data_IF_581597687913
#
_entry.id   IF_581597687913
#
_cell.length_a   1.000
_cell.length_b   1.000
_cell.length_c   1.000
_cell.angle_alpha   90.00
_cell.angle_beta   90.00
_cell.angle_gamma   90.00
#
_symmetry.space_group_name_H-M   'P 1'
#
loop_
_entity.id
_entity.type
_entity.pdbx_description
1 polymer ?
#
# COMPACT_ATOMS: atom_id res chain seq x y z
N UNK A 1 -62.43 -55.44 -55.58
CA UNK A 1 -60.91 -56.68 -54.76
C UNK A 1 -59.92 -56.99 -55.36
N UNK A 2 -58.86 -56.67 -54.86
CA UNK A 2 -57.75 -56.83 -55.47
C UNK A 2 -56.67 -56.03 -55.13
N UNK A 3 -55.98 -55.83 -54.49
CA UNK A 3 -54.33 -54.78 -53.90
C UNK A 3 -53.23 -55.71 -54.18
N UNK A 4 -52.36 -55.14 -55.19
CA UNK A 4 -51.21 -55.24 -55.72
C UNK A 4 -50.43 -55.13 -54.53
N UNK A 5 -49.62 -55.58 -54.17
CA UNK A 5 -48.70 -55.38 -52.97
C UNK A 5 -47.28 -55.35 -53.65
N UNK A 6 -46.52 -54.14 -54.40
CA UNK A 6 -45.47 -54.35 -55.03
C UNK A 6 -44.45 -53.87 -53.84
N UNK A 7 -43.62 -54.78 -53.36
CA UNK A 7 -42.25 -54.25 -52.39
C UNK A 7 -41.29 -54.30 -53.11
N UNK A 8 -40.40 -52.75 -53.41
CA UNK A 8 -38.79 -52.96 -53.71
C UNK A 8 -38.12 -53.43 -52.83
N UNK A 9 -37.28 -54.38 -53.33
CA UNK A 9 -35.92 -54.97 -52.40
C UNK A 9 -35.35 -53.55 -52.26
N UNK A 10 -35.05 -53.75 -50.85
CA UNK A 10 -33.70 -53.36 -50.47
C UNK A 10 -32.46 -53.71 -51.19
N UNK A 11 -31.73 -52.83 -52.00
CA UNK A 11 -30.73 -53.03 -51.96
C UNK A 11 -29.25 -52.65 -50.73
N UNK A 12 -28.44 -53.21 -50.53
CA UNK A 12 -27.41 -52.70 -49.45
C UNK A 12 -26.47 -52.86 -50.22
N UNK A 13 -26.11 -51.25 -49.90
CA UNK A 13 -25.18 -50.52 -50.69
C UNK A 13 -24.36 -49.42 -49.88
N UNK A 14 -23.20 -49.97 -49.38
CA UNK A 14 -21.70 -49.30 -49.38
C UNK A 14 -22.04 -48.45 -48.07
N UNK A 15 -21.45 -48.80 -46.55
CA UNK A 15 -21.29 -48.39 -45.20
C UNK A 15 -19.51 -48.03 -45.63
N UNK A 16 -19.23 -47.29 -46.89
CA UNK A 16 -18.18 -46.58 -46.52
C UNK A 16 -17.95 -45.13 -45.22
N UNK A 17 -16.81 -45.26 -44.26
CA UNK A 17 -17.26 -43.76 -43.51
C UNK A 17 -17.32 -42.95 -44.49
N UNK A 18 -18.29 -41.58 -44.15
CA UNK A 18 -18.82 -41.02 -45.04
C UNK A 18 -18.03 -39.72 -44.65
N UNK A 19 -17.95 -38.84 -46.06
CA UNK A 19 -16.85 -37.69 -45.68
C UNK A 19 -16.86 -36.87 -44.79
N UNK A 20 -15.92 -36.58 -43.90
CA UNK A 20 -15.95 -35.76 -42.55
C UNK A 20 -16.95 -34.52 -43.30
N UNK A 21 -18.11 -34.55 -42.53
CA UNK A 21 -19.09 -33.63 -42.49
C UNK A 21 -18.21 -32.42 -41.83
N UNK A 22 -17.35 -31.30 -42.10
CA UNK A 22 -17.12 -30.12 -41.20
C UNK A 22 -18.58 -29.45 -41.46
N UNK A 23 -19.25 -29.63 -40.41
CA UNK A 23 -19.99 -28.73 -39.93
C UNK A 23 -19.56 -27.07 -39.85
N UNK A 24 -19.73 -26.03 -41.25
CA UNK A 24 -19.27 -25.10 -40.95
C UNK A 24 -20.02 -24.33 -39.82
N UNK A 25 -19.29 -23.98 -39.17
CA UNK A 25 -19.49 -23.43 -37.55
C UNK A 25 -19.55 -21.98 -38.19
N UNK A 26 -21.43 -21.72 -37.92
CA UNK A 26 -21.88 -20.55 -38.44
C UNK A 26 -21.71 -19.67 -37.37
N UNK A 27 -20.64 -19.09 -37.83
CA UNK A 27 -20.92 -17.29 -36.76
C UNK A 27 -21.12 -16.46 -37.68
N UNK A 28 -22.07 -16.09 -37.04
CA UNK A 28 -22.48 -14.54 -37.80
C UNK A 28 -22.33 -13.75 -37.85
N UNK A 29 -21.59 -13.24 -38.83
CA UNK A 29 -21.11 -11.83 -39.25
C UNK A 29 -21.78 -10.78 -38.91
N UNK A 30 -23.15 -11.08 -39.01
CA UNK A 30 -23.67 -9.65 -38.10
C UNK A 30 -24.16 -9.82 -36.84
N UNK A 31 -23.56 -10.77 -35.70
CA UNK A 31 -23.60 -10.64 -34.00
C UNK A 31 -22.25 -10.34 -34.09
N UNK A 32 -20.85 -10.54 -35.09
CA UNK A 32 -20.07 -9.85 -34.60
C UNK A 32 -19.71 -8.84 -34.94
N UNK A 33 -20.36 -8.27 -35.94
CA UNK A 33 -19.83 -6.93 -36.26
C UNK A 33 -21.07 -5.87 -35.35
N UNK A 34 -22.21 -6.13 -34.47
CA UNK A 34 -23.13 -5.26 -33.31
C UNK A 34 -21.99 -5.49 -32.33
N UNK A 35 -21.54 -6.78 -32.12
CA UNK A 35 -20.41 -6.95 -30.67
C UNK A 35 -19.35 -6.35 -30.76
N UNK A 36 -18.45 -5.91 -32.12
CA UNK A 36 -17.71 -4.68 -32.13
C UNK A 36 -17.90 -3.06 -32.21
N UNK A 37 -18.55 -3.06 -32.77
CA UNK A 37 -19.45 -1.54 -32.89
C UNK A 37 -19.68 -1.40 -31.17
N UNK A 38 -20.45 -2.27 -30.63
CA UNK A 38 -20.47 -2.44 -28.74
C UNK A 38 -19.76 -1.73 -28.14
N UNK A 39 -18.10 -2.86 -28.16
CA UNK A 39 -17.61 -2.57 -28.09
C UNK A 39 -16.91 -1.04 -28.06
N UNK A 40 -16.43 -0.85 -29.08
CA UNK A 40 -16.10 0.88 -29.70
C UNK A 40 -16.75 1.46 -29.05
N UNK A 41 -18.05 1.55 -29.22
CA UNK A 41 -18.88 2.71 -28.09
C UNK A 41 -18.34 2.96 -26.81
N UNK A 42 -18.24 1.25 -25.76
CA UNK A 42 -17.80 1.46 -24.56
C UNK A 42 -16.93 2.27 -24.55
N UNK A 43 -15.53 1.45 -25.57
CA UNK A 43 -14.42 2.06 -25.09
C UNK A 43 -14.10 3.99 -25.36
N UNK A 44 -15.14 4.54 -26.27
CA UNK A 44 -15.23 5.53 -26.14
C UNK A 44 -15.95 6.48 -24.95
N UNK A 45 -17.02 5.46 -24.32
CA UNK A 45 -17.69 6.51 -23.34
C UNK A 45 -16.96 6.43 -22.12
N UNK A 46 -16.10 5.36 -21.76
CA UNK A 46 -15.42 5.41 -20.79
C UNK A 46 -13.90 5.89 -21.37
N UNK A 47 -13.60 5.94 -22.29
CA UNK A 47 -12.22 7.39 -22.33
C UNK A 47 -12.68 8.56 -22.45
N UNK A 48 -13.89 8.92 -22.53
CA UNK A 48 -14.55 10.16 -22.38
C UNK A 48 -14.98 10.45 -20.89
N UNK A 49 -15.74 9.55 -20.35
CA UNK A 49 -15.88 9.71 -18.79
C UNK A 49 -14.04 9.79 -17.93
N UNK A 50 -13.19 8.76 -18.52
CA UNK A 50 -11.40 9.05 -17.81
C UNK A 50 -11.48 10.79 -18.07
N UNK A 51 -11.48 10.57 -19.35
CA UNK A 51 -11.26 12.24 -19.55
C UNK A 51 -11.39 13.55 -18.84
N UNK A 52 -12.91 13.55 -18.66
CA UNK A 52 -14.23 14.47 -17.98
C UNK A 52 -13.96 14.39 -16.87
N UNK A 53 -13.40 13.36 -16.03
CA UNK A 53 -13.51 12.96 -13.97
C UNK A 53 -11.22 13.50 -14.17
N UNK A 54 -10.48 13.05 -15.11
CA UNK A 54 -9.36 13.57 -15.25
C UNK A 54 -9.41 14.92 -15.23
N UNK A 55 -9.99 15.45 -16.35
CA UNK A 55 -10.00 17.36 -16.15
C UNK A 55 -10.46 17.77 -14.98
N UNK A 56 -11.57 17.13 -14.41
CA UNK A 56 -12.07 18.02 -13.29
C UNK A 56 -11.05 17.68 -11.84
N UNK A 57 -10.71 17.00 -11.43
CA UNK A 57 -10.07 16.34 -10.59
C UNK A 57 -8.17 17.39 -11.03
N UNK A 58 -7.99 17.55 -12.43
CA UNK A 58 -7.42 18.16 -12.81
C UNK A 58 -7.19 20.01 -12.37
N UNK A 59 -9.11 20.05 -12.55
CA UNK A 59 -8.99 21.18 -12.25
C UNK A 59 -9.01 21.93 -10.80
N UNK A 60 -9.30 20.81 -9.73
CA UNK A 60 -9.59 20.62 -8.17
C UNK A 60 -8.24 20.50 -7.73
N UNK A 61 -6.99 20.33 -8.46
CA UNK A 61 -5.70 19.81 -8.24
C UNK A 61 -5.18 20.90 -8.48
N UNK A 62 -5.22 21.69 -9.83
CA UNK A 62 -4.83 23.42 -9.59
C UNK A 62 -5.38 24.44 -9.15
N UNK A 63 -6.69 24.00 -8.51
CA UNK A 63 -7.34 24.70 -7.04
C UNK A 63 -6.67 24.86 -6.24
N UNK A 64 -6.39 23.52 -5.47
CA UNK A 64 -5.29 23.23 -4.23
C UNK A 64 -3.72 23.70 -4.37
N UNK A 65 -3.63 23.63 -5.83
CA UNK A 65 -2.32 23.62 -5.93
C UNK A 65 -2.01 25.61 -6.05
N UNK A 66 -3.37 26.14 -6.41
CA UNK A 66 -3.09 27.84 -6.32
C UNK A 66 -3.52 28.19 -4.65
N UNK A 67 -3.99 27.61 -4.23
CA UNK A 67 -4.29 27.44 -2.57
C UNK A 67 -2.77 27.12 -2.06
N UNK A 68 -2.04 26.17 -2.35
CA UNK A 68 -0.71 25.96 -1.29
C UNK A 68 0.23 27.04 -2.22
N UNK A 69 -0.01 27.85 -3.19
CA UNK A 69 0.95 28.74 -3.99
C UNK A 69 0.74 30.46 -3.00
N UNK A 70 -0.19 30.39 -2.63
CA UNK A 70 -0.83 31.27 -1.50
C UNK A 70 -0.17 31.19 -0.34
N UNK A 71 -0.20 29.88 0.14
CA UNK A 71 0.41 29.84 1.29
C UNK A 71 2.31 30.66 1.18
N UNK A 72 2.89 29.97 -0.04
CA UNK A 72 4.13 30.10 -0.88
C UNK A 72 4.60 31.54 -0.71
N UNK A 73 3.68 33.08 -1.06
CA UNK A 73 3.62 34.14 -1.15
C UNK A 73 4.97 34.96 0.00
N UNK A 74 4.98 34.09 1.02
CA UNK A 74 6.11 34.85 2.06
C UNK A 74 7.30 34.28 2.29
N UNK A 75 7.66 32.90 0.71
CA UNK A 75 9.24 32.60 0.70
C UNK A 75 9.44 32.64 -1.20
N UNK A 76 10.41 33.37 -0.88
CA UNK A 76 11.60 33.69 -2.30
C UNK A 76 11.31 32.36 -2.95
N UNK A 77 11.40 32.23 -4.06
CA UNK A 77 11.51 31.10 -5.21
C UNK A 77 12.80 31.05 -5.14
N UNK A 78 13.70 29.75 -4.92
CA UNK A 78 14.85 29.00 -5.08
C UNK A 78 14.95 29.14 -6.57
N UNK A 79 15.74 29.88 -7.22
CA UNK A 79 16.21 29.08 -8.71
C UNK A 79 17.26 27.97 -8.56
N UNK A 80 16.48 26.86 -8.49
CA UNK A 80 17.08 25.41 -8.92
C UNK A 80 17.85 24.77 -9.39
N UNK A 81 17.67 26.46 -10.99
CA UNK A 81 19.08 25.87 -11.78
C UNK A 81 20.48 26.02 -11.76
N UNK A 82 20.43 26.54 -10.76
CA UNK A 82 21.99 27.13 -10.44
C UNK A 82 23.16 26.43 -9.39
N UNK A 83 22.30 25.51 -8.70
CA UNK A 83 23.09 24.87 -7.83
C UNK A 83 22.83 23.55 -7.79
N UNK A 84 24.35 22.62 -7.95
CA UNK A 84 23.61 20.92 -7.65
C UNK A 84 23.52 20.75 -6.60
N UNK A 85 22.11 20.32 -6.90
CA UNK A 85 20.87 19.72 -5.21
C UNK A 85 22.11 18.73 -4.34
N UNK A 86 23.11 18.11 -5.34
CA UNK A 86 23.73 17.03 -4.51
C UNK A 86 24.49 17.67 -3.05
N UNK A 87 24.76 18.75 -3.47
CA UNK A 87 25.77 18.45 -2.09
C UNK A 87 25.48 20.29 -0.94
N UNK A 88 24.19 20.21 -1.63
CA UNK A 88 23.46 22.17 -0.85
C UNK A 88 22.39 21.35 0.31
N UNK A 89 22.88 22.43 1.72
CA UNK A 89 22.29 22.39 2.31
C UNK A 89 20.25 22.62 2.45
N UNK A 90 19.43 21.80 2.83
CA UNK A 90 18.41 22.35 3.01
C UNK A 90 18.35 23.82 2.48
N UNK A 91 17.87 24.58 1.11
CA UNK A 91 17.83 25.65 1.13
C UNK A 91 16.71 26.38 1.98
N UNK A 92 15.93 25.75 2.81
CA UNK A 92 14.64 26.49 3.37
C UNK A 92 15.46 26.59 4.92
N UNK A 93 16.34 25.56 5.37
CA UNK A 93 17.32 25.71 6.58
C UNK A 93 18.49 26.47 6.60
N UNK A 94 18.98 26.93 5.55
CA UNK A 94 19.85 27.78 4.88
C UNK A 94 19.47 29.18 5.11
N UNK A 95 18.09 29.64 5.03
CA UNK A 95 17.78 30.83 4.99
C UNK A 95 17.14 30.97 6.67
N UNK A 96 17.26 30.11 7.57
CA UNK A 96 16.74 30.57 9.10
C UNK A 96 15.47 30.52 8.75
N UNK A 97 14.87 29.79 8.41
CA UNK A 97 13.49 29.84 8.15
C UNK A 97 12.79 28.09 8.48
N UNK A 98 13.19 27.72 9.74
CA UNK A 98 12.06 26.53 9.78
C UNK A 98 10.96 26.23 9.57
N UNK A 99 10.46 25.66 8.60
CA UNK A 99 8.69 25.41 8.10
C UNK A 99 8.23 24.85 9.18
N UNK A 100 7.35 25.55 9.85
CA UNK A 100 6.39 24.97 10.90
C UNK A 100 5.58 23.81 10.11
N UNK A 101 6.39 22.38 10.09
CA UNK A 101 5.96 21.38 9.03
C UNK A 101 6.21 20.34 9.50
N UNK A 102 6.20 19.52 8.94
CA UNK A 102 7.63 17.99 8.32
C UNK A 102 8.63 18.29 7.49
N UNK A 103 9.90 18.14 8.16
CA UNK A 103 11.01 18.62 7.23
C UNK A 103 11.18 17.99 6.00
N UNK A 104 10.91 18.72 5.17
CA UNK A 104 11.20 17.74 3.85
C UNK A 104 12.80 17.73 3.55
N UNK A 105 13.39 16.31 3.44
CA UNK A 105 14.57 15.82 2.91
C UNK A 105 14.72 16.69 1.61
N UNK A 106 15.21 17.58 1.38
CA UNK A 106 15.74 18.06 0.11
C UNK A 106 16.92 16.81 -0.78
N UNK A 107 17.69 16.69 0.61
CA UNK A 107 19.31 16.04 -0.26
C UNK A 107 19.44 14.15 1.16
N UNK A 108 19.04 13.45 0.22
CA UNK A 108 18.57 12.22 1.12
C UNK A 108 20.27 11.60 0.91
N UNK A 109 21.72 11.74 0.15
CA UNK A 109 22.56 11.38 0.20
C UNK A 109 23.24 11.58 1.11
N UNK A 110 23.67 12.94 1.48
CA UNK A 110 24.36 13.62 2.48
C UNK A 110 23.76 13.42 4.10
N UNK A 111 22.76 13.49 3.85
CA UNK A 111 21.79 13.28 5.33
C UNK A 111 22.36 12.03 5.78
N UNK A 112 22.35 11.07 4.67
CA UNK A 112 22.66 9.56 4.93
C UNK A 112 23.98 9.25 5.57
N UNK A 113 25.20 9.79 4.99
CA UNK A 113 26.15 10.18 4.95
C UNK A 113 26.31 10.75 6.61
N UNK A 114 25.51 12.17 6.87
CA UNK A 114 25.65 12.21 8.38
C UNK A 114 25.15 11.48 9.51
N UNK A 115 24.45 10.62 9.09
CA UNK A 115 23.52 9.94 10.03
C UNK A 115 24.77 8.73 10.06
N UNK A 116 25.17 8.04 8.97
CA UNK A 116 26.41 7.26 9.36
C UNK A 116 27.51 7.55 9.98
N UNK A 117 28.13 8.76 9.56
CA UNK A 117 29.27 9.19 10.42
C UNK A 117 28.96 9.30 12.17
N UNK A 118 27.91 9.64 12.35
CA UNK A 118 27.58 9.92 13.35
C UNK A 118 27.50 9.03 14.96
N UNK A 119 26.73 7.72 13.68
CA UNK A 119 26.45 6.27 14.14
C UNK A 119 27.93 5.87 14.58
N UNK A 120 28.69 6.09 13.29
CA UNK A 120 30.19 5.79 13.82
C UNK A 120 31.28 6.49 14.63
N UNK A 121 31.00 7.70 15.10
CA UNK A 121 31.36 8.40 16.04
C UNK A 121 31.29 7.61 16.94
N UNK A 122 30.03 7.43 17.27
CA UNK A 122 29.05 7.20 18.33
C UNK A 122 29.47 5.42 19.31
N UNK A 123 30.22 4.57 18.31
CA UNK A 123 30.67 3.61 18.18
C UNK A 123 32.10 3.36 18.41
N UNK A 124 32.84 4.00 17.92
CA UNK A 124 34.40 3.85 17.88
C UNK A 124 34.92 5.21 18.75
N UNK A 125 34.69 5.91 19.15
CA UNK A 125 35.51 7.23 19.82
C UNK A 125 34.82 6.94 21.60
N UNK A 126 34.95 7.76 22.23
CA UNK A 126 34.60 8.02 23.92
C UNK A 126 33.70 9.05 23.93
N UNK A 127 32.59 9.12 24.50
CA UNK A 127 32.03 10.16 24.85
C UNK A 127 30.96 10.31 26.06
N UNK A 128 30.52 11.33 26.16
CA UNK A 128 29.36 11.53 28.01
C UNK A 128 28.18 11.15 27.16
N UNK A 129 27.74 10.04 27.88
CA UNK A 129 26.19 9.94 27.75
C UNK A 129 25.26 11.00 28.72
N UNK A 130 25.76 11.16 29.92
CA UNK A 130 25.18 11.95 30.66
C UNK A 130 26.56 12.49 31.64
N UNK A 131 26.89 14.06 31.82
CA UNK A 131 27.77 14.13 32.91
C UNK A 131 27.72 14.03 33.80
N UNK A 132 26.58 15.21 34.59
CA UNK A 132 25.89 15.23 35.89
C UNK A 132 26.48 13.69 36.57
N UNK A 133 25.84 12.90 36.10
CA UNK A 133 25.44 11.31 36.19
C UNK A 133 26.46 10.91 36.33
N UNK A 134 27.88 11.53 35.98
CA UNK A 134 29.30 10.34 35.95
C UNK A 134 29.09 9.40 34.55
N UNK A 135 27.94 9.30 33.82
CA UNK A 135 27.93 8.37 32.68
C UNK A 135 28.59 8.56 31.16
N UNK A 136 29.90 7.66 30.99
CA UNK A 136 30.82 7.63 30.21
C UNK A 136 30.16 6.44 29.00
N UNK A 137 30.00 7.14 27.66
CA UNK A 137 30.03 6.09 26.81
C UNK A 137 31.77 5.29 26.08
N UNK A 138 31.78 4.15 26.05
CA UNK A 138 32.98 3.73 25.64
C UNK A 138 33.09 2.96 24.08
N UNK A 139 33.92 3.08 23.64
CA UNK A 139 33.78 2.71 22.23
C UNK A 139 33.61 0.79 22.27
N UNK A 140 33.21 0.43 21.22
CA UNK A 140 32.73 -1.20 21.20
C UNK A 140 33.42 -1.89 21.38
N UNK A 141 34.64 -1.96 20.53
CA UNK A 141 35.82 -2.75 20.54
C UNK A 141 36.46 -2.41 22.18
N UNK A 142 36.66 -1.37 22.67
CA UNK A 142 37.16 -1.52 24.25
C UNK A 142 35.86 -2.05 25.36
N UNK A 143 34.72 -1.88 25.35
CA UNK A 143 33.67 -2.45 25.72
C UNK A 143 33.64 -4.52 25.63
N UNK A 144 34.17 -4.64 24.36
CA UNK A 144 34.32 -6.15 24.26
C UNK A 144 35.60 -6.74 24.51
N UNK A 145 36.40 -5.44 24.83
CA UNK A 145 37.43 -6.59 25.58
C UNK A 145 37.38 -6.16 26.88
N UNK A 146 36.81 -5.40 27.12
CA UNK A 146 36.52 -5.36 28.92
C UNK A 146 35.45 -6.41 29.34
N UNK A 147 34.84 -6.51 28.66
CA UNK A 147 33.80 -7.94 29.08
C UNK A 147 34.80 -9.15 29.09
N UNK A 148 35.48 -9.44 27.69
CA UNK A 148 36.69 -10.41 27.86
C UNK A 148 37.20 -10.77 29.17
N UNK A 149 37.95 -9.45 29.33
CA UNK A 149 38.92 -9.07 30.93
C UNK A 149 37.89 -9.53 32.00
N UNK A 150 36.58 -9.35 32.06
CA UNK A 150 35.60 -9.02 33.48
C UNK A 150 35.17 -10.47 33.41
N UNK A 151 34.71 -11.46 32.51
CA UNK A 151 33.91 -12.36 32.49
C UNK A 151 32.69 -12.12 31.55
N UNK A 152 31.61 -12.68 31.46
CA UNK A 152 30.31 -12.27 30.89
C UNK A 152 29.52 -12.73 32.77
N UNK A 153 28.44 -10.98 32.80
CA UNK A 153 27.78 -11.10 33.57
C UNK A 153 27.03 -12.38 33.52
N UNK A 154 26.36 -12.79 34.80
CA UNK A 154 25.48 -14.29 34.29
C UNK A 154 24.16 -13.39 34.53
N UNK A 155 23.71 -13.59 33.17
CA UNK A 155 22.52 -12.85 32.78
C UNK A 155 21.70 -14.00 33.51
N UNK A 156 21.62 -13.23 35.35
CA UNK A 156 19.89 -13.25 35.86
C UNK A 156 18.59 -13.31 34.55
N UNK A 157 18.22 -14.21 34.42
CA UNK A 157 17.05 -14.02 33.61
C UNK A 157 16.03 -12.84 33.96
N UNK A 158 15.35 -11.81 33.26
CA UNK A 158 14.88 -10.75 34.20
C UNK A 158 13.59 -11.64 34.68
N UNK A 159 13.24 -11.57 36.09
CA UNK A 159 12.53 -12.59 36.81
C UNK A 159 10.82 -11.91 35.98
N UNK A 160 10.29 -13.32 35.84
CA UNK A 160 9.23 -13.13 34.75
C UNK A 160 8.81 -12.03 35.47
N UNK A 161 7.43 -11.20 34.58
CA UNK A 161 7.31 -10.08 35.18
C UNK A 161 5.73 -10.80 36.14
N UNK A 162 5.45 -9.61 36.94
CA UNK A 162 4.45 -10.46 37.76
C UNK A 162 3.11 -10.63 36.64
N UNK A 163 2.90 -12.05 36.67
CA UNK A 163 1.48 -12.63 36.57
C UNK A 163 0.82 -11.61 36.45
N UNK A 164 -0.20 -11.10 35.60
CA UNK A 164 -1.10 -9.94 35.33
C UNK A 164 -2.51 -10.84 36.56
N UNK A 165 -2.26 -10.14 37.97
CA UNK A 165 -2.70 -10.39 39.19
C UNK A 165 -4.18 -10.33 38.83
N UNK A 166 -4.92 -11.78 38.48
CA UNK A 166 -6.34 -12.31 38.45
C UNK A 166 -7.38 -11.50 38.82
N UNK A 167 -7.68 -10.66 37.85
CA UNK A 167 -8.73 -9.55 38.47
C UNK A 167 -9.90 -9.97 39.64
N UNK A 168 -9.67 -9.30 40.90
CA UNK A 168 -10.39 -9.29 42.25
C UNK A 168 -11.98 -9.03 41.36
N UNK A 169 -12.88 -10.20 41.73
CA UNK A 169 -14.30 -9.79 40.86
C UNK A 169 -15.23 -8.54 41.69
N UNK A 170 -15.12 -7.77 41.17
CA UNK A 170 -16.45 -6.37 41.40
C UNK A 170 -17.21 -6.73 42.05
N UNK A 171 -17.57 -5.76 43.11
CA UNK A 171 -18.90 -6.11 44.04
C UNK A 171 -19.87 -5.78 43.39
N UNK A 172 -21.21 -6.69 43.41
CA UNK A 172 -22.40 -6.72 42.43
C UNK A 172 -22.91 -5.55 43.15
N UNK A 173 -23.46 -4.48 42.27
CA UNK A 173 -24.61 -3.84 42.60
C UNK A 173 -25.46 -4.64 42.02
N UNK A 174 -27.19 -4.78 42.43
CA UNK A 174 -27.79 -5.43 41.91
C UNK A 174 -28.48 -4.36 41.27
N UNK A 175 -28.97 -4.29 39.94
CA UNK A 175 -29.77 -3.98 39.36
C UNK A 175 -29.84 -4.20 37.84
N UNK A 176 -30.26 -5.23 36.96
CA UNK A 176 -30.94 -5.71 36.00
C UNK A 176 -31.40 -7.04 35.66
N UNK A 177 -32.65 -6.50 35.80
CA UNK A 177 -33.74 -7.66 35.20
C UNK A 177 -33.03 -7.86 33.94
N UNK A 178 -32.51 -9.07 33.38
CA UNK A 178 -32.52 -9.34 31.78
C UNK A 178 -34.13 -9.66 30.85
N UNK A 179 -34.06 -9.16 29.71
CA UNK A 179 -34.75 -8.93 28.83
C UNK A 179 -35.59 -10.57 28.26
N UNK A 180 -37.27 -9.56 28.23
CA UNK A 180 -38.06 -11.17 26.94
C UNK A 180 -38.04 -10.38 25.80
N UNK A 181 -37.86 -11.16 24.86
CA UNK A 181 -38.12 -11.02 23.60
C UNK A 181 -40.11 -11.71 23.31
N UNK A 182 -40.52 -11.48 21.97
CA UNK A 182 -41.94 -10.86 21.78
C UNK A 182 -42.00 -12.43 21.21
N UNK A 183 -44.15 -12.57 21.16
CA UNK A 183 -44.51 -12.36 20.27
C UNK A 183 -45.92 -12.52 20.19
N UNK A 184 -46.97 -12.29 19.62
CA UNK A 184 -47.33 -11.61 17.89
C UNK A 184 -48.94 -10.37 18.03
N UNK A 185 -48.74 -10.01 16.79
CA UNK A 185 -49.94 -9.14 16.73
C UNK A 185 -51.12 -9.94 16.81
N UNK A 186 -52.29 -9.41 15.98
CA UNK A 186 -53.64 -8.68 15.91
C UNK A 186 -54.65 -8.21 16.88
N UNK A 187 -55.28 -7.49 16.28
CA UNK A 187 -56.75 -6.61 15.96
C UNK A 187 -56.97 -5.39 15.64
#
# INVERSE_FOLDING_TARGET
MATDHHHPRTSHGDDGPGPLNHEPTDISLEGIGKLTIGFVIILLVVSTAMYGTYRLLDRRARAADAAASKLDKGYGRVDVAGAPLMNAPNALEAGGRLPAGPKMLTNEPVWLRDVRAQQLAATTTYGWVNKEAGVVRVPIERAKQLILEAGLPATTAPAAAPEPAAAAPAPAAPGATTPAAPPPGVH
#
